data_IF_118302541949
#
_entry.id   IF_118302541949
#
_cell.length_a   1.000
_cell.length_b   1.000
_cell.length_c   1.000
_cell.angle_alpha   90.00
_cell.angle_beta   90.00
_cell.angle_gamma   90.00
#
_symmetry.space_group_name_H-M   'P 1'
#
loop_
_entity.id
_entity.type
_entity.pdbx_description
1 polymer ?
#
# COMPACT_ATOMS: atom_id res chain seq x y z
N UNK A 1 15.03 32.64 40.29
CA UNK A 1 15.35 31.15 39.36
C UNK A 1 14.71 30.30 39.34
N UNK A 2 13.60 29.80 39.95
CA UNK A 2 12.44 28.44 39.61
C UNK A 2 11.57 28.86 38.76
N UNK A 3 11.23 29.88 38.18
CA UNK A 3 10.21 30.26 37.64
C UNK A 3 10.30 29.84 36.07
N UNK A 4 11.85 30.14 35.72
CA UNK A 4 12.33 29.68 34.48
C UNK A 4 12.58 28.29 34.04
N UNK A 5 12.86 27.43 35.13
CA UNK A 5 12.98 25.86 34.81
C UNK A 5 11.17 25.46 34.25
N UNK A 6 10.60 25.99 34.59
CA UNK A 6 8.87 25.18 34.87
C UNK A 6 8.48 26.12 33.00
N UNK A 7 9.23 26.70 32.51
CA UNK A 7 8.39 27.37 31.77
C UNK A 7 9.72 26.68 30.55
N UNK A 8 10.39 26.17 30.84
CA UNK A 8 10.91 25.47 29.73
C UNK A 8 10.78 23.56 29.65
N UNK A 9 10.00 23.06 30.64
CA UNK A 9 9.17 22.13 30.71
C UNK A 9 7.56 22.08 30.35
N UNK A 10 7.33 23.03 30.44
CA UNK A 10 5.99 23.90 29.12
C UNK A 10 5.85 23.55 27.93
N UNK A 11 7.07 24.33 27.81
CA UNK A 11 7.26 24.26 26.06
C UNK A 11 8.16 23.12 25.09
N UNK A 12 8.66 22.15 26.44
CA UNK A 12 9.14 20.47 25.78
C UNK A 12 7.65 19.53 25.63
N UNK A 13 7.16 20.23 26.73
CA UNK A 13 5.74 19.13 26.71
C UNK A 13 4.92 19.61 25.91
N UNK A 14 4.94 20.58 25.54
CA UNK A 14 3.95 21.45 24.39
C UNK A 14 4.59 21.28 22.58
N UNK A 15 5.48 20.89 22.85
CA UNK A 15 6.42 20.50 21.39
C UNK A 15 6.33 18.50 21.23
N UNK A 16 6.76 17.91 22.65
CA UNK A 16 6.45 16.52 22.62
C UNK A 16 5.03 16.65 22.02
N UNK A 17 4.13 16.87 22.85
CA UNK A 17 2.67 16.82 22.35
C UNK A 17 2.01 17.24 20.46
N UNK A 18 2.98 18.21 20.68
CA UNK A 18 2.90 19.26 19.38
C UNK A 18 3.51 17.67 18.33
N UNK A 19 4.73 17.19 18.20
CA UNK A 19 5.45 16.33 17.31
C UNK A 19 4.35 14.83 17.76
N UNK A 20 3.92 14.49 18.78
CA UNK A 20 2.60 13.29 18.67
C UNK A 20 1.92 13.40 17.81
N UNK A 21 1.27 14.34 18.19
CA UNK A 21 0.43 14.84 17.20
C UNK A 21 0.40 14.62 15.52
N UNK A 22 1.37 15.91 14.99
CA UNK A 22 2.00 15.67 13.94
C UNK A 22 2.78 14.12 13.36
N UNK A 23 2.90 13.29 14.30
CA UNK A 23 2.96 11.62 13.66
C UNK A 23 1.58 10.91 13.32
N UNK A 24 0.96 11.55 14.42
CA UNK A 24 -0.63 10.65 13.87
C UNK A 24 -1.20 10.38 12.78
N UNK A 25 -0.88 11.89 11.73
CA UNK A 25 -1.64 11.89 10.93
C UNK A 25 -0.93 11.51 9.70
N UNK A 26 0.04 10.83 9.65
CA UNK A 26 0.69 10.20 8.53
C UNK A 26 0.84 8.91 8.18
N UNK A 27 0.06 8.08 9.15
CA UNK A 27 0.00 6.54 8.57
C UNK A 27 -1.05 6.06 7.63
N UNK A 28 0.34 5.72 6.54
CA UNK A 28 -0.59 4.95 5.28
C UNK A 28 -0.79 3.72 6.01
N UNK A 29 -2.02 3.06 5.72
CA UNK A 29 -3.07 2.41 6.55
C UNK A 29 -2.41 0.54 6.51
N UNK A 30 -1.99 0.37 4.97
CA UNK A 30 -0.93 -0.96 4.67
C UNK A 30 0.83 -0.42 4.46
N UNK A 31 1.42 -1.45 4.90
CA UNK A 31 2.59 -1.12 4.97
C UNK A 31 3.16 -2.58 4.51
N UNK A 32 2.42 -3.68 3.66
CA UNK A 32 3.82 -4.78 3.26
C UNK A 32 2.11 -5.33 1.91
N UNK A 33 2.11 -4.70 1.07
CA UNK A 33 1.45 -4.65 -0.39
C UNK A 33 1.99 -5.48 -1.20
N UNK A 34 0.94 -6.61 -1.39
CA UNK A 34 1.37 -7.49 -3.08
C UNK A 34 0.17 -6.77 -3.91
N UNK A 35 1.28 -6.79 -4.98
CA UNK A 35 0.60 -6.77 -6.11
C UNK A 35 0.01 -7.75 -7.28
N UNK A 36 -0.93 -8.17 -7.36
CA UNK A 36 -1.36 -9.47 -8.86
C UNK A 36 -1.09 -8.45 -9.95
N UNK A 37 -0.99 -7.72 -10.15
CA UNK A 37 -1.58 -6.87 -11.40
C UNK A 37 0.19 -6.13 -11.83
N UNK A 38 0.32 -5.96 -13.23
CA UNK A 38 1.64 -4.96 -13.62
C UNK A 38 0.92 -3.51 -13.66
N UNK A 39 -0.37 -3.54 -14.02
CA UNK A 39 -0.92 -2.07 -13.93
C UNK A 39 -1.20 -1.35 -12.62
N UNK A 40 -1.29 -1.98 -11.58
CA UNK A 40 -1.71 -1.63 -9.99
C UNK A 40 -0.12 -1.59 -9.51
N UNK A 41 1.03 -2.65 -9.79
CA UNK A 41 2.39 -2.18 -9.47
C UNK A 41 2.73 -0.89 -9.84
N UNK A 42 2.41 -0.33 -11.13
CA UNK A 42 3.05 0.28 -12.09
C UNK A 42 2.62 1.68 -11.10
N UNK A 43 0.86 1.67 -10.62
CA UNK A 43 0.04 3.20 -9.93
C UNK A 43 0.92 3.14 -8.81
N UNK A 44 1.83 1.81 -8.18
CA UNK A 44 2.20 1.98 -6.97
C UNK A 44 3.53 3.05 -6.74
N UNK A 45 3.94 2.74 -7.69
CA UNK A 45 5.05 3.07 -8.15
C UNK A 45 5.11 5.04 -8.60
N UNK A 46 3.80 5.36 -9.26
CA UNK A 46 3.79 6.79 -9.19
C UNK A 46 2.98 7.30 -8.66
N UNK A 47 2.53 6.65 -7.54
CA UNK A 47 2.37 7.16 -6.22
C UNK A 47 2.84 7.18 -4.95
N UNK A 48 4.28 7.17 -5.49
CA UNK A 48 5.81 6.86 -4.07
C UNK A 48 5.72 6.03 -3.14
N UNK A 49 4.60 4.66 -3.26
CA UNK A 49 4.31 3.48 -2.39
C UNK A 49 5.00 2.28 -2.83
N UNK A 50 6.04 2.23 -3.72
CA UNK A 50 6.59 1.14 -4.06
C UNK A 50 7.55 0.67 -2.84
N UNK A 51 8.18 1.47 -1.92
CA UNK A 51 8.68 0.52 -0.40
C UNK A 51 7.57 0.05 0.45
N UNK A 52 6.54 0.48 0.13
CA UNK A 52 5.29 -0.32 0.83
C UNK A 52 5.03 -2.37 -0.06
N UNK A 53 5.58 -1.86 -1.41
CA UNK A 53 5.43 -3.01 -2.19
C UNK A 53 6.03 -4.01 -1.92
N UNK A 54 5.81 -5.70 -1.65
CA UNK A 54 6.56 -6.61 -0.91
C UNK A 54 6.99 -7.39 -1.90
N UNK A 55 5.89 -7.81 -2.68
CA UNK A 55 5.82 -9.02 -4.01
C UNK A 55 4.98 -8.25 -4.82
N UNK A 56 4.91 -9.03 -6.41
CA UNK A 56 4.79 -8.74 -7.04
C UNK A 56 4.65 -9.64 -8.49
N UNK A 57 4.00 -9.23 -9.62
CA UNK A 57 3.56 -10.68 -10.82
C UNK A 57 5.70 -10.32 -11.59
N UNK A 58 5.92 -11.12 -12.22
CA UNK A 58 6.90 -12.02 -12.88
C UNK A 58 6.99 -10.66 -14.41
N UNK A 59 6.03 -9.76 -14.41
CA UNK A 59 5.80 -8.72 -15.74
C UNK A 59 6.52 -7.65 -14.89
N UNK A 60 6.62 -7.47 -13.65
CA UNK A 60 6.52 -5.97 -13.21
C UNK A 60 7.80 -5.85 -13.26
N UNK A 61 8.09 -5.13 -14.39
CA UNK A 61 9.88 -4.51 -14.77
C UNK A 61 10.64 -3.46 -13.67
N UNK A 62 10.18 -2.69 -13.13
CA UNK A 62 10.59 -1.70 -12.11
C UNK A 62 10.54 -2.24 -10.96
N UNK A 63 9.62 -2.94 -10.68
CA UNK A 63 10.03 -3.77 -9.65
C UNK A 63 10.62 -4.79 -8.96
N UNK A 64 10.68 -5.52 -10.15
CA UNK A 64 12.13 -6.62 -10.91
C UNK A 64 13.37 -5.96 -9.87
N UNK A 65 13.76 -4.53 -10.97
CA UNK A 65 14.82 -3.91 -10.77
C UNK A 65 15.02 -3.61 -9.44
N UNK A 66 13.75 -3.24 -8.55
CA UNK A 66 14.12 -2.46 -7.20
C UNK A 66 13.50 -4.17 -5.98
N UNK A 67 13.89 -5.13 -6.64
CA UNK A 67 14.45 -6.72 -6.19
C UNK A 67 12.95 -6.72 -5.22
N UNK A 68 11.86 -6.71 -5.74
CA UNK A 68 10.84 -6.83 -5.43
C UNK A 68 10.87 -8.52 -5.32
N UNK A 69 9.93 -9.30 -4.52
CA UNK A 69 9.67 -10.87 -4.37
C UNK A 69 8.69 -10.81 -5.40
N UNK A 70 9.02 -11.91 -6.72
CA UNK A 70 7.86 -12.45 -7.01
C UNK A 70 6.96 -13.17 -6.87
N UNK A 71 6.06 -13.17 -6.99
CA UNK A 71 4.74 -13.73 -6.12
C UNK A 71 4.20 -14.45 -7.01
N UNK A 72 3.99 -14.04 -8.38
CA UNK A 72 3.10 -14.96 -9.37
C UNK A 72 3.50 -14.68 -10.89
N UNK A 73 3.24 -16.05 -11.67
CA UNK A 73 3.65 -16.30 -13.10
C UNK A 73 2.68 -15.53 -13.64
N UNK A 74 3.34 -15.64 -14.69
CA UNK A 74 1.95 -15.51 -16.10
C UNK A 74 0.86 -16.66 -15.61
N UNK A 75 0.59 -17.51 -15.11
CA UNK A 75 -0.58 -19.21 -15.08
C UNK A 75 -1.02 -18.77 -13.62
N UNK A 76 -0.58 -18.42 -12.16
CA UNK A 76 -1.04 -18.37 -11.13
C UNK A 76 0.23 -17.26 -9.86
N UNK A 77 -0.84 -16.93 -9.31
CA UNK A 77 -0.41 -16.74 -7.94
C UNK A 77 0.28 -17.55 -6.55
N UNK A 78 1.25 -17.59 -6.23
CA UNK A 78 1.72 -18.28 -5.35
C UNK A 78 1.40 -17.92 -4.06
N UNK A 79 -0.06 -18.04 -3.48
CA UNK A 79 -0.34 -17.77 -2.13
C UNK A 79 0.36 -17.73 -0.87
N UNK A 80 0.97 -19.29 -0.77
CA UNK A 80 1.89 -19.67 0.15
C UNK A 80 2.56 -18.55 0.16
N UNK A 81 3.48 -18.22 -0.90
CA UNK A 81 4.64 -16.99 -0.78
C UNK A 81 3.54 -15.59 -0.49
N UNK A 82 2.67 -15.13 -0.48
CA UNK A 82 2.06 -14.16 -0.22
C UNK A 82 2.07 -13.39 1.24
N UNK A 83 1.18 -15.06 1.46
CA UNK A 83 1.06 -15.11 3.35
C UNK A 83 2.60 -15.12 3.85
N UNK A 84 3.58 -16.06 3.39
CA UNK A 84 5.05 -15.39 3.61
C UNK A 84 5.53 -14.45 3.84
N UNK A 85 5.42 -13.56 3.14
CA UNK A 85 5.46 -12.25 3.12
C UNK A 85 5.43 -10.94 4.22
N UNK A 86 3.59 -11.57 4.62
CA UNK A 86 3.08 -11.53 5.76
C UNK A 86 2.08 -9.78 5.12
N UNK A 87 1.50 -10.11 4.06
CA UNK A 87 1.27 -8.92 3.32
C UNK A 87 -0.08 -8.63 4.15
N UNK A 88 -0.20 -7.19 4.03
CA UNK A 88 -1.28 -6.94 4.83
C UNK A 88 -2.83 -6.52 3.65
N UNK A 89 -2.16 -6.04 2.79
CA UNK A 89 -2.99 -5.37 1.17
C UNK A 89 -2.82 -6.08 0.00
N UNK A 90 -3.69 -7.17 -0.57
CA UNK A 90 -3.68 -7.53 -2.00
C UNK A 90 -3.64 -7.31 -2.61
N UNK A 91 -3.16 -6.40 -4.13
CA UNK A 91 -4.13 -6.00 -4.88
C UNK A 91 -4.09 -6.89 -6.05
N UNK A 92 -5.51 -6.78 -6.48
CA UNK A 92 -5.60 -7.92 -7.70
C UNK A 92 -6.69 -7.46 -8.81
N UNK A 93 -6.66 -7.73 -10.68
CA UNK A 93 -7.09 -7.10 -11.19
C UNK A 93 -8.63 -8.02 -11.44
N UNK A 94 -9.40 -7.56 -12.11
CA UNK A 94 -10.91 -8.51 -12.27
C UNK A 94 -10.61 -10.15 -12.87
N UNK A 95 -9.34 -10.27 -13.15
CA UNK A 95 -8.98 -11.86 -14.00
C UNK A 95 -8.06 -12.78 -13.03
N UNK A 96 -8.14 -12.02 -11.70
CA UNK A 96 -7.63 -12.91 -10.87
C UNK A 96 -8.86 -14.26 -9.98
N UNK A 97 -8.80 -15.27 -9.84
CA UNK A 97 -9.42 -16.41 -9.44
C UNK A 97 -9.91 -16.03 -8.38
N UNK A 98 -11.22 -16.02 -8.18
CA UNK A 98 -12.12 -16.08 -7.14
C UNK A 98 -11.57 -16.91 -5.87
N UNK A 99 -11.26 -18.17 -6.17
CA UNK A 99 -11.19 -18.85 -5.02
C UNK A 99 -9.46 -18.74 -4.64
N UNK A 100 -8.71 -17.98 -5.37
CA UNK A 100 -7.46 -17.44 -4.76
C UNK A 100 -7.56 -16.11 -3.86
N UNK A 101 -8.95 -15.24 -4.23
CA UNK A 101 -9.26 -13.83 -3.54
C UNK A 101 -9.92 -14.44 -2.06
N UNK A 102 -10.94 -15.71 -2.19
CA UNK A 102 -11.65 -15.77 -0.89
C UNK A 102 -10.16 -16.09 0.29
N UNK A 103 -9.54 -17.59 -0.64
CA UNK A 103 -8.30 -17.70 0.49
C UNK A 103 -7.59 -17.09 1.38
N UNK A 104 -7.20 -16.17 0.23
CA UNK A 104 -6.57 -14.60 0.83
C UNK A 104 -6.97 -13.67 1.85
N UNK A 105 -8.06 -13.75 2.12
CA UNK A 105 -9.06 -13.09 2.85
C UNK A 105 -9.35 -14.41 4.16
N UNK A 106 -9.83 -15.46 3.93
CA UNK A 106 -10.14 -16.58 4.97
C UNK A 106 -8.14 -16.55 5.80
N UNK A 107 -7.20 -15.60 5.60
CA UNK A 107 -6.24 -15.66 6.26
C UNK A 107 -6.76 -14.35 6.65
N UNK A 108 -7.18 -13.50 6.54
CA UNK A 108 -6.90 -12.44 7.18
C UNK A 108 -6.69 -11.13 6.32
N UNK A 109 -6.42 -11.24 5.30
CA UNK A 109 -5.39 -10.28 4.45
C UNK A 109 -6.63 -9.75 3.45
N UNK A 110 -6.39 -8.54 3.91
CA UNK A 110 -7.49 -7.52 3.04
C UNK A 110 -6.94 -7.87 1.55
N UNK A 111 -8.08 -8.11 0.46
CA UNK A 111 -7.86 -7.86 -0.57
C UNK A 111 -8.94 -7.39 -1.51
N UNK A 112 -8.13 -6.11 -2.09
CA UNK A 112 -8.89 -4.89 -2.86
C UNK A 112 -8.66 -5.31 -4.88
N UNK A 113 -10.66 -5.68 -5.09
CA UNK A 113 -10.27 -5.94 -6.86
C UNK A 113 -10.23 -4.24 -7.59
N UNK A 114 -9.64 -4.50 -8.16
CA UNK A 114 -9.77 -2.98 -9.54
C UNK A 114 -10.11 -4.18 -10.59
N UNK A 115 -11.57 -3.46 -11.29
CA UNK A 115 -11.80 -4.51 -12.55
C UNK A 115 -11.24 -3.79 -13.35
N UNK A 116 -11.21 -4.19 -14.88
CA UNK A 116 -10.80 -3.51 -16.02
C UNK A 116 -11.64 -2.53 -16.65
N UNK A 117 -10.83 -1.50 -16.20
CA UNK A 117 -11.31 -0.04 -17.08
C UNK A 117 -11.85 -0.30 -17.83
N UNK A 118 -13.04 0.50 -18.51
CA UNK A 118 -13.62 0.34 -19.53
C UNK A 118 -13.54 2.21 -20.26
N UNK A 119 -12.82 3.63 -19.20
CA UNK A 119 -12.40 4.34 -20.04
C UNK A 119 -11.48 5.06 -19.57
N UNK A 120 -10.65 5.64 -20.20
CA UNK A 120 -9.76 6.88 -19.50
C UNK A 120 -10.02 7.49 -17.72
N UNK A 121 -11.62 7.86 -17.83
CA UNK A 121 -12.23 8.80 -16.75
C UNK A 121 -11.95 7.54 -15.55
N UNK A 122 -12.67 5.98 -15.77
CA UNK A 122 -12.73 5.39 -14.87
C UNK A 122 -10.96 4.76 -14.63
N UNK A 123 -9.83 5.06 -15.15
CA UNK A 123 -8.61 4.35 -15.12
C UNK A 123 -8.47 6.21 -14.15
N UNK A 124 -8.67 7.16 -14.69
CA UNK A 124 -8.16 7.90 -13.14
C UNK A 124 -8.86 8.10 -12.02
N UNK A 125 -9.94 7.28 -12.12
CA UNK A 125 -10.89 6.84 -10.87
C UNK A 125 -10.35 5.95 -10.50
N UNK A 126 -9.89 5.04 -10.98
CA UNK A 126 -9.25 3.65 -9.78
C UNK A 126 -7.82 4.33 -9.53
N UNK A 127 -6.89 5.27 -10.24
CA UNK A 127 -5.95 5.59 -9.68
C UNK A 127 -6.26 6.33 -8.54
N UNK A 128 -7.05 7.37 -8.35
CA UNK A 128 -7.82 8.27 -7.34
C UNK A 128 -8.26 7.16 -5.70
N UNK A 129 -8.59 6.43 -6.37
CA UNK A 129 -9.06 5.16 -5.56
C UNK A 129 -8.23 4.51 -4.96
N UNK A 130 -7.09 3.97 -5.61
CA UNK A 130 -6.03 3.50 -5.25
C UNK A 130 -4.53 4.54 -4.08
N UNK A 131 -4.64 5.68 -4.79
CA UNK A 131 -4.28 7.03 -3.52
C UNK A 131 -4.77 6.58 -2.45
N UNK A 132 -5.80 7.00 -2.50
CA UNK A 132 -6.72 6.49 -1.12
C UNK A 132 -6.92 5.38 -0.36
N UNK A 133 -6.70 4.63 -0.79
CA UNK A 133 -6.65 3.34 -0.01
C UNK A 133 -4.81 3.23 0.88
N UNK A 134 -4.28 4.00 0.25
CA UNK A 134 -2.84 3.59 1.03
C UNK A 134 -2.67 4.75 0.97
N UNK A 135 -3.13 5.99 1.14
CA UNK A 135 -3.00 7.10 1.98
C UNK A 135 -2.08 8.25 1.29
N UNK A 136 -2.02 7.78 0.10
CA UNK A 136 -1.65 9.06 -1.10
C UNK A 136 -2.41 9.56 -2.01
N UNK A 137 -3.70 10.20 -1.37
CA UNK A 137 -4.50 10.85 -2.46
C UNK A 137 -4.54 11.93 -2.73
N UNK A 138 -3.70 12.97 -1.32
CA UNK A 138 -2.71 14.21 -2.59
C UNK A 138 -1.86 14.04 -4.05
N UNK A 139 -1.28 12.37 -3.70
CA UNK A 139 -0.63 12.75 -4.85
C UNK A 139 -1.39 12.48 -6.56
N UNK A 140 -2.19 11.52 -6.07
CA UNK A 140 -3.66 10.49 -7.01
C UNK A 140 -4.44 11.79 -7.83
N UNK A 141 -4.37 13.03 -7.13
CA UNK A 141 -5.42 13.98 -7.56
C UNK A 141 -4.27 14.84 -8.71
#
# INVERSE_FOLDING_TARGET
QVKITDMRKRFFSGMLLLFYVVVSFAQTPYKRIVSLAPSLTQSLYYLDAQDNLVGCTSYCMAAKEDKKEIVASAVKANLEKVIALKADLVLVSGFTDLQDIETLRKFGIKVEVFQSPKSFQEICGQFIRLGKLIGKEERAR
#
